data_IF_128153536215
#
_entry.id   IF_128153536215
#
_cell.length_a   1.000
_cell.length_b   1.000
_cell.length_c   1.000
_cell.angle_alpha   90.00
_cell.angle_beta   90.00
_cell.angle_gamma   90.00
#
_symmetry.space_group_name_H-M   'P 1'
#
loop_
_entity.id
_entity.type
_entity.pdbx_description
1 polymer ?
#
# COMPACT_ATOMS: atom_id res chain seq x y z
N UNK A 1 12.45 -44.75 -6.41
CA UNK A 1 12.32 -43.85 -5.57
C UNK A 1 13.22 -43.36 -4.29
N UNK A 2 13.99 -42.83 -4.11
CA UNK A 2 15.37 -42.38 -2.78
C UNK A 2 14.54 -42.23 -1.84
N UNK A 3 15.41 -43.41 -0.67
CA UNK A 3 15.09 -42.53 0.45
C UNK A 3 14.74 -41.52 1.05
N UNK A 4 13.62 -40.94 1.47
CA UNK A 4 13.93 -39.61 2.24
C UNK A 4 15.05 -39.36 2.96
N UNK A 5 15.41 -37.60 2.48
CA UNK A 5 16.75 -37.45 3.63
C UNK A 5 16.21 -37.48 5.62
N UNK A 6 17.21 -37.70 5.97
CA UNK A 6 16.91 -37.26 7.34
C UNK A 6 17.54 -38.09 8.23
N UNK A 7 16.72 -38.47 9.81
CA UNK A 7 16.09 -37.76 10.27
C UNK A 7 16.54 -36.34 10.92
N UNK A 8 15.99 -35.17 10.04
CA UNK A 8 16.00 -33.48 10.55
C UNK A 8 15.11 -33.27 11.75
N UNK A 9 15.44 -32.98 13.01
CA UNK A 9 14.75 -32.50 14.20
C UNK A 9 14.82 -31.11 13.99
N UNK A 10 13.21 -30.74 14.51
CA UNK A 10 12.02 -29.60 14.19
C UNK A 10 12.34 -29.03 15.50
N UNK A 11 12.38 -28.00 16.05
CA UNK A 11 11.58 -26.95 16.98
C UNK A 11 11.38 -25.56 16.58
N UNK A 12 9.92 -25.56 17.26
CA UNK A 12 9.25 -24.56 16.85
C UNK A 12 9.41 -23.56 17.61
N UNK A 13 9.09 -22.14 18.02
CA UNK A 13 8.89 -21.37 18.70
C UNK A 13 7.30 -21.00 18.52
N UNK A 14 6.67 -21.07 19.69
CA UNK A 14 5.39 -20.34 19.21
C UNK A 14 4.47 -20.24 20.63
N UNK A 15 3.90 -19.15 20.78
CA UNK A 15 3.02 -19.13 21.87
C UNK A 15 1.35 -19.61 22.22
N UNK A 16 1.34 -20.74 20.86
CA UNK A 16 0.39 -21.45 20.58
C UNK A 16 0.85 -22.70 20.36
N UNK A 17 1.36 -23.93 21.81
CA UNK A 17 2.01 -24.60 21.07
C UNK A 17 0.83 -25.92 20.15
N UNK A 18 -0.24 -26.34 20.76
CA UNK A 18 -1.39 -26.98 20.04
C UNK A 18 -1.71 -26.40 18.99
N UNK A 19 -1.22 -25.19 18.13
CA UNK A 19 -1.40 -24.60 16.96
C UNK A 19 -0.21 -25.02 15.84
N UNK A 20 0.81 -24.63 16.37
CA UNK A 20 2.22 -25.01 16.27
C UNK A 20 2.00 -26.32 15.40
N UNK A 21 1.97 -27.29 16.74
CA UNK A 21 1.80 -29.13 16.48
C UNK A 21 1.10 -29.55 15.40
N UNK A 22 -0.36 -28.97 15.20
CA UNK A 22 -1.08 -29.04 14.03
C UNK A 22 -0.94 -28.54 12.71
N UNK A 23 -0.01 -27.26 12.54
CA UNK A 23 0.65 -26.72 11.35
C UNK A 23 2.26 -27.34 10.89
N UNK A 24 2.76 -28.35 11.86
CA UNK A 24 4.09 -28.98 11.59
C UNK A 24 3.51 -30.36 11.30
N UNK A 25 2.46 -31.04 11.76
CA UNK A 25 2.23 -32.02 11.35
C UNK A 25 1.80 -32.18 9.71
N UNK A 26 1.10 -31.07 9.52
CA UNK A 26 0.79 -30.63 7.36
C UNK A 26 2.34 -31.10 6.98
N UNK A 27 3.03 -30.27 7.54
CA UNK A 27 4.63 -30.08 6.73
C UNK A 27 5.11 -31.15 6.73
N UNK A 28 5.17 -31.53 7.81
CA UNK A 28 5.71 -33.07 7.97
C UNK A 28 5.18 -34.07 7.01
N UNK A 29 3.90 -34.07 6.75
CA UNK A 29 3.18 -34.68 5.88
C UNK A 29 3.32 -34.50 4.73
N UNK A 30 3.45 -33.57 4.30
CA UNK A 30 3.50 -32.55 2.90
C UNK A 30 4.90 -32.88 2.14
N UNK A 31 6.30 -33.19 3.17
CA UNK A 31 7.62 -33.48 2.64
C UNK A 31 8.08 -34.71 3.34
N UNK A 32 6.86 -35.85 3.86
CA UNK A 32 7.26 -37.32 3.89
C UNK A 32 7.81 -37.99 3.19
N UNK A 33 7.86 -37.88 1.47
CA UNK A 33 8.57 -38.32 0.28
C UNK A 33 9.78 -37.66 0.20
N UNK A 34 9.97 -36.69 0.63
CA UNK A 34 11.80 -36.09 0.21
C UNK A 34 12.41 -35.72 1.87
N UNK A 35 11.91 -35.84 2.73
CA UNK A 35 12.25 -35.87 4.11
C UNK A 35 11.88 -36.29 5.33
N UNK A 36 13.01 -37.30 6.20
CA UNK A 36 12.08 -37.54 7.15
C UNK A 36 12.44 -36.43 8.56
N UNK A 37 10.95 -35.46 9.10
CA UNK A 37 11.21 -34.88 10.11
C UNK A 37 10.65 -35.58 11.19
N UNK A 38 11.53 -35.01 12.70
CA UNK A 38 11.11 -35.15 13.72
C UNK A 38 10.75 -33.80 14.70
N UNK A 39 9.28 -33.94 14.61
CA UNK A 39 8.73 -32.40 15.36
C UNK A 39 9.44 -32.92 17.13
N UNK A 40 10.49 -32.17 17.54
CA UNK A 40 11.07 -32.32 19.02
C UNK A 40 10.25 -31.70 19.88
N UNK A 41 9.95 -30.39 19.84
CA UNK A 41 9.46 -29.44 20.95
C UNK A 41 8.89 -27.92 20.18
N UNK A 42 7.90 -27.40 21.17
CA UNK A 42 7.47 -26.43 20.94
C UNK A 42 8.16 -25.35 22.08
N UNK A 43 9.14 -24.03 21.81
CA UNK A 43 9.74 -23.22 22.39
C UNK A 43 8.29 -21.79 22.70
N UNK A 44 8.40 -21.41 23.90
CA UNK A 44 7.41 -19.99 24.12
C UNK A 44 8.29 -18.45 23.98
N UNK A 45 9.22 -18.69 24.50
CA UNK A 45 10.34 -17.73 24.14
C UNK A 45 11.98 -17.92 23.44
N UNK A 46 12.46 -17.27 22.79
CA UNK A 46 13.49 -17.70 22.22
C UNK A 46 14.78 -17.58 23.34
N UNK A 47 15.33 -17.72 24.40
CA UNK A 47 16.15 -18.50 25.24
C UNK A 47 15.63 -19.91 25.03
N UNK A 48 14.85 -20.29 24.95
CA UNK A 48 14.15 -22.09 25.68
C UNK A 48 14.98 -22.53 24.28
N UNK A 49 15.19 -21.78 22.95
CA UNK A 49 15.33 -22.53 21.55
C UNK A 49 17.07 -23.06 22.27
N UNK A 50 17.69 -23.80 22.29
CA UNK A 50 18.57 -25.31 22.13
C UNK A 50 19.24 -25.47 21.04
N UNK A 51 20.21 -25.85 20.80
CA UNK A 51 21.11 -26.38 19.49
C UNK A 51 20.53 -26.92 18.11
N UNK A 52 18.81 -26.93 17.95
CA UNK A 52 17.59 -27.17 17.31
C UNK A 52 17.05 -26.03 16.29
N UNK A 53 17.04 -26.33 15.29
CA UNK A 53 15.91 -25.95 13.94
C UNK A 53 15.16 -25.35 14.20
N UNK A 54 14.92 -24.10 14.08
CA UNK A 54 13.58 -23.15 14.91
C UNK A 54 12.85 -22.84 13.67
N UNK A 55 11.58 -23.18 13.71
CA UNK A 55 10.77 -22.27 12.59
C UNK A 55 9.43 -21.10 13.46
N UNK A 56 9.60 -20.06 13.60
CA UNK A 56 9.32 -19.15 14.00
C UNK A 56 8.52 -18.32 13.07
N UNK A 57 7.78 -17.21 13.96
CA UNK A 57 6.29 -16.06 12.92
C UNK A 57 6.81 -14.91 14.13
N UNK A 58 8.23 -13.96 13.66
CA UNK A 58 8.55 -13.00 14.25
C UNK A 58 8.83 -12.17 13.42
N UNK A 59 9.51 -10.82 14.01
CA UNK A 59 9.45 -9.77 12.82
C UNK A 59 10.78 -10.00 12.13
N UNK A 60 10.96 -9.78 11.34
CA UNK A 60 12.30 -9.98 9.96
C UNK A 60 13.69 -9.75 11.03
N UNK A 61 13.55 -8.80 12.28
CA UNK A 61 14.69 -8.38 12.94
C UNK A 61 15.03 -9.21 13.83
N UNK A 62 13.80 -10.20 14.87
CA UNK A 62 13.76 -10.92 15.37
C UNK A 62 14.08 -12.18 14.85
N UNK A 63 14.11 -12.49 13.67
CA UNK A 63 14.26 -13.82 12.27
C UNK A 63 15.72 -13.67 12.51
N UNK A 64 15.93 -12.45 12.10
CA UNK A 64 17.83 -12.21 12.13
C UNK A 64 18.53 -12.40 12.91
N UNK A 65 17.54 -12.10 14.41
CA UNK A 65 18.14 -12.23 15.82
C UNK A 65 18.62 -14.10 16.20
N UNK A 66 17.33 -14.62 16.02
CA UNK A 66 18.03 -15.99 15.77
C UNK A 66 18.30 -16.64 15.12
N UNK A 67 18.80 -16.18 14.10
CA UNK A 67 19.62 -16.61 13.00
C UNK A 67 21.01 -16.72 13.31
N UNK A 68 21.33 -15.51 14.19
CA UNK A 68 22.71 -15.13 14.72
C UNK A 68 22.98 -16.01 15.93
N UNK A 69 21.99 -16.50 16.99
CA UNK A 69 22.42 -17.03 17.63
C UNK A 69 22.53 -18.62 17.23
N UNK A 70 21.46 -19.48 16.75
CA UNK A 70 21.34 -20.77 16.03
C UNK A 70 22.95 -20.69 15.68
N UNK A 71 23.85 -19.40 14.16
CA UNK A 71 24.70 -19.82 13.92
C UNK A 71 25.62 -19.72 15.09
N UNK A 72 26.24 -18.75 15.88
CA UNK A 72 27.17 -19.03 17.50
C UNK A 72 27.29 -20.45 17.90
N UNK A 73 26.17 -21.05 18.24
CA UNK A 73 25.96 -22.49 18.69
C UNK A 73 26.22 -23.58 18.08
N UNK A 74 26.05 -23.29 16.41
CA UNK A 74 25.93 -24.08 15.06
C UNK A 74 26.32 -23.45 13.96
N UNK A 75 27.93 -23.54 13.55
CA UNK A 75 27.68 -22.70 12.18
C UNK A 75 27.85 -23.22 10.94
N UNK A 76 27.62 -24.81 10.91
CA UNK A 76 26.45 -24.78 9.73
C UNK A 76 25.26 -25.26 9.99
N UNK A 77 24.53 -24.92 10.59
CA UNK A 77 23.00 -24.70 11.04
C UNK A 77 22.49 -24.03 9.50
N UNK A 78 21.31 -24.99 9.04
CA UNK A 78 20.76 -24.25 8.04
C UNK A 78 19.68 -23.32 8.84
N UNK A 79 19.15 -22.52 8.70
CA UNK A 79 18.28 -21.65 9.09
C UNK A 79 17.37 -21.07 8.61
N UNK A 80 15.62 -21.19 8.86
CA UNK A 80 14.79 -20.58 7.57
C UNK A 80 13.40 -19.83 8.31
N UNK A 81 13.10 -18.71 8.41
CA UNK A 81 12.31 -17.76 8.95
C UNK A 81 11.24 -17.98 8.05
N UNK A 82 9.71 -17.98 8.35
CA UNK A 82 8.64 -18.13 7.98
C UNK A 82 8.27 -16.45 7.82
N UNK A 83 7.90 -15.68 6.92
CA UNK A 83 7.66 -14.47 6.64
C UNK A 83 6.63 -13.92 7.79
N UNK A 84 6.69 -12.98 8.18
CA UNK A 84 5.83 -12.45 9.30
C UNK A 84 4.04 -11.80 8.49
N UNK A 85 3.63 -11.80 8.94
CA UNK A 85 2.51 -12.26 8.48
C UNK A 85 1.33 -12.75 7.54
N UNK A 86 2.82 -13.85 7.30
CA UNK A 86 2.55 -14.94 6.42
C UNK A 86 1.22 -15.91 6.52
N UNK A 87 0.90 -16.15 7.88
CA UNK A 87 -0.33 -17.08 8.47
C UNK A 87 -1.64 -16.31 8.87
N UNK A 88 -1.41 -15.18 8.87
CA UNK A 88 -2.33 -14.31 9.12
C UNK A 88 -2.96 -13.45 7.45
N UNK A 89 -2.29 -13.51 6.93
CA UNK A 89 -2.57 -13.03 5.82
C UNK A 89 -3.34 -14.14 4.49
N UNK A 90 -2.51 -15.35 4.96
CA UNK A 90 -3.02 -16.47 3.77
C UNK A 90 -3.57 -17.46 4.47
N UNK A 91 -3.29 -17.55 5.66
CA UNK A 91 -3.72 -18.90 6.20
C UNK A 91 -2.65 -20.04 6.36
N UNK A 92 -2.92 -21.32 7.52
CA UNK A 92 -1.71 -22.14 7.71
C UNK A 92 -1.34 -22.45 6.53
N UNK A 93 -1.93 -23.22 5.19
CA UNK A 93 -1.77 -23.43 3.79
C UNK A 93 -0.76 -22.86 3.41
N UNK A 94 -0.73 -21.93 3.39
CA UNK A 94 0.63 -20.43 2.90
C UNK A 94 2.02 -21.10 3.51
N UNK A 95 1.94 -21.58 5.09
CA UNK A 95 3.27 -21.68 5.81
C UNK A 95 3.93 -22.77 5.16
N UNK A 96 2.60 -23.98 5.00
CA UNK A 96 3.50 -25.38 4.25
C UNK A 96 3.82 -24.95 2.83
N UNK A 97 2.78 -24.48 1.86
CA UNK A 97 3.31 -24.12 0.55
C UNK A 97 4.59 -23.40 0.53
N UNK A 98 4.91 -22.18 1.38
CA UNK A 98 6.12 -21.60 1.55
C UNK A 98 7.28 -22.21 1.75
N UNK A 99 7.10 -23.46 3.12
CA UNK A 99 8.08 -24.32 3.12
C UNK A 99 8.61 -25.23 2.42
N UNK A 100 7.82 -25.29 1.35
CA UNK A 100 7.35 -26.30 0.18
C UNK A 100 8.12 -26.23 -1.24
N UNK A 101 7.96 -24.65 -2.06
CA UNK A 101 8.40 -24.15 -2.79
C UNK A 101 9.65 -23.93 -3.03
N UNK A 102 10.54 -23.45 -1.64
CA UNK A 102 11.66 -23.25 -2.06
C UNK A 102 12.86 -23.65 -1.19
N UNK A 103 13.44 -24.27 -2.05
CA UNK A 103 14.63 -25.30 -2.03
C UNK A 103 15.88 -23.72 -2.45
N UNK A 104 16.70 -23.37 -1.56
CA UNK A 104 17.72 -22.13 -2.14
C UNK A 104 18.20 -22.38 -2.98
N UNK A 105 18.95 -21.69 -3.65
CA UNK A 105 20.16 -21.50 -5.01
C UNK A 105 21.05 -20.30 -4.68
N UNK A 106 22.19 -20.19 -4.65
CA UNK A 106 23.20 -19.36 -4.98
C UNK A 106 23.18 -18.27 -5.74
N UNK A 107 23.19 -16.81 -5.79
CA UNK A 107 23.42 -16.19 -6.70
C UNK A 107 24.59 -16.44 -7.48
N UNK A 108 24.48 -16.15 -9.27
CA UNK A 108 25.17 -15.07 -9.81
C UNK A 108 25.58 -15.62 -11.23
N UNK A 109 24.48 -14.87 -11.95
CA UNK A 109 25.14 -14.55 -13.43
C UNK A 109 23.98 -13.60 -14.16
N UNK A 110 24.16 -12.24 -14.51
CA UNK A 110 23.82 -11.75 -15.64
C UNK A 110 23.70 -11.97 -17.09
N UNK A 111 22.58 -11.87 -17.60
CA UNK A 111 22.73 -11.26 -19.32
C UNK A 111 20.89 -10.85 -19.34
N UNK A 112 21.15 -10.37 -20.60
CA UNK A 112 20.21 -9.07 -20.89
C UNK A 112 19.20 -9.89 -21.99
N UNK A 113 17.85 -9.56 -22.09
CA UNK A 113 16.69 -9.37 -22.78
C UNK A 113 16.87 -10.57 -23.65
N UNK A 114 14.97 -10.82 -23.79
CA UNK A 114 14.63 -10.64 -24.95
C UNK A 114 12.72 -10.06 -24.94
N UNK A 115 12.43 -9.58 -25.56
CA UNK A 115 11.23 -9.56 -25.05
C UNK A 115 9.33 -10.37 -25.82
N UNK A 116 9.01 -11.05 -24.39
CA UNK A 116 7.78 -11.51 -24.58
C UNK A 116 6.60 -11.44 -24.16
N UNK A 117 5.98 -11.44 -25.10
CA UNK A 117 4.43 -11.49 -24.85
C UNK A 117 3.77 -12.55 -24.10
N UNK A 118 3.91 -12.97 -22.77
CA UNK A 118 3.50 -13.45 -22.00
C UNK A 118 3.31 -12.68 -20.82
N UNK A 119 1.89 -12.91 -20.57
CA UNK A 119 0.94 -12.40 -19.46
C UNK A 119 1.17 -12.58 -18.00
N UNK A 120 2.47 -11.84 -17.88
CA UNK A 120 2.85 -10.95 -16.34
C UNK A 120 2.04 -11.17 -15.61
N UNK A 121 1.75 -11.90 -14.64
CA UNK A 121 0.78 -11.04 -13.68
C UNK A 121 1.14 -9.90 -12.80
N UNK A 122 0.90 -8.37 -13.19
CA UNK A 122 1.15 -7.04 -13.01
C UNK A 122 0.81 -6.92 -11.95
N UNK A 123 1.64 -7.35 -10.68
CA UNK A 123 1.48 -6.52 -9.54
C UNK A 123 2.28 -5.00 -9.59
N UNK A 124 2.02 -4.57 -10.37
CA UNK A 124 2.95 -3.13 -10.71
C UNK A 124 2.07 -1.86 -10.95
N UNK A 125 2.24 -0.92 -10.24
CA UNK A 125 1.66 0.29 -10.13
C UNK A 125 1.50 1.22 -11.05
N UNK A 126 0.32 1.43 -12.17
CA UNK A 126 -0.04 1.88 -13.26
C UNK A 126 0.64 3.45 -13.08
N UNK A 127 1.66 4.28 -13.65
CA UNK A 127 2.09 5.58 -13.80
C UNK A 127 2.23 6.30 -15.20
N UNK A 128 2.14 7.63 -14.98
CA UNK A 128 3.00 8.73 -15.86
C UNK A 128 3.96 9.74 -14.93
N UNK A 129 5.20 9.97 -15.95
CA UNK A 129 5.90 10.83 -15.57
C UNK A 129 5.64 12.28 -16.26
N UNK A 130 5.95 13.47 -15.56
CA UNK A 130 6.20 14.64 -16.39
C UNK A 130 7.59 15.51 -15.63
N UNK A 131 8.06 16.39 -16.36
CA UNK A 131 9.24 17.07 -15.68
C UNK A 131 10.24 16.44 -16.42
N UNK A 132 11.58 17.31 -15.87
CA UNK A 132 12.99 16.43 -16.37
C UNK A 132 13.29 15.12 -16.74
N UNK A 133 14.39 14.78 -17.32
CA UNK A 133 14.72 13.39 -17.41
C UNK A 133 15.30 12.95 -16.46
N UNK A 134 15.44 11.76 -15.64
CA UNK A 134 16.34 11.84 -14.74
C UNK A 134 17.64 11.73 -14.40
N UNK A 135 18.26 12.07 -15.43
CA UNK A 135 19.86 12.42 -15.48
C UNK A 135 20.07 14.15 -15.28
N UNK A 136 18.89 15.20 -15.46
CA UNK A 136 18.66 16.68 -15.28
C UNK A 136 17.87 17.17 -13.96
N UNK A 137 17.66 16.04 -13.23
CA UNK A 137 16.51 16.07 -12.25
C UNK A 137 17.56 16.47 -10.54
N UNK A 138 17.94 17.81 -10.45
CA UNK A 138 18.77 17.97 -9.11
C UNK A 138 18.11 17.97 -7.27
N UNK A 139 16.69 17.76 -7.57
CA UNK A 139 15.63 17.76 -7.03
C UNK A 139 15.03 16.17 -6.55
N UNK A 140 14.72 15.76 -5.78
CA UNK A 140 14.16 14.70 -4.82
C UNK A 140 12.55 14.48 -5.95
N UNK A 141 12.39 13.46 -6.59
CA UNK A 141 11.19 13.67 -7.36
C UNK A 141 9.81 13.82 -6.72
N UNK A 142 9.04 13.68 -7.02
CA UNK A 142 7.69 13.88 -6.50
C UNK A 142 6.75 12.44 -6.69
N UNK A 143 6.13 11.55 -5.66
CA UNK A 143 5.45 10.49 -6.39
C UNK A 143 3.75 11.54 -5.72
N UNK A 144 2.93 11.43 -6.42
CA UNK A 144 1.41 11.86 -6.35
C UNK A 144 0.75 10.92 -6.55
N UNK A 145 -0.01 10.21 -5.86
CA UNK A 145 -1.17 9.75 -5.18
C UNK A 145 -2.70 10.58 -5.18
N UNK A 146 -3.85 9.50 -6.39
CA UNK A 146 -5.36 10.03 -5.51
C UNK A 146 -5.87 9.76 -4.89
N UNK A 147 -7.60 10.47 -4.71
CA UNK A 147 -7.99 10.28 -3.72
C UNK A 147 -9.07 8.73 -4.25
N UNK A 148 -9.92 7.89 -3.19
CA UNK A 148 -10.99 7.11 -3.80
C UNK A 148 -11.37 7.31 -4.77
N UNK A 149 -11.62 5.94 -5.72
CA UNK A 149 -12.22 6.28 -7.48
C UNK A 149 -11.67 7.73 -8.18
N UNK A 150 -10.63 7.83 -7.69
CA UNK A 150 -9.66 8.61 -8.71
C UNK A 150 -8.69 7.38 -9.47
N UNK A 151 -7.83 8.65 -10.37
CA UNK A 151 -6.85 8.14 -11.09
C UNK A 151 -5.81 8.83 -10.87
N UNK A 152 -4.95 8.78 -11.71
CA UNK A 152 -3.74 9.07 -11.71
C UNK A 152 -4.10 10.62 -12.94
N UNK A 153 -4.90 10.13 -13.73
CA UNK A 153 -5.69 11.19 -14.47
C UNK A 153 -6.62 12.54 -13.84
N UNK A 154 -7.04 12.35 -12.59
CA UNK A 154 -7.44 13.65 -11.94
C UNK A 154 -6.28 14.61 -11.67
N UNK A 155 -4.91 14.37 -11.37
CA UNK A 155 -3.88 14.91 -10.93
C UNK A 155 -2.64 15.54 -12.32
N UNK A 156 -3.03 15.13 -13.16
CA UNK A 156 -2.42 15.52 -14.27
C UNK A 156 -2.38 17.00 -14.93
N UNK A 157 -3.05 17.52 -14.88
CA UNK A 157 -2.72 18.68 -15.03
C UNK A 157 -1.73 19.65 -13.96
N UNK A 158 -2.44 19.22 -12.92
CA UNK A 158 -1.73 19.84 -11.63
C UNK A 158 -0.26 18.97 -11.21
N UNK A 159 0.23 18.42 -12.08
CA UNK A 159 1.34 17.45 -11.94
C UNK A 159 2.48 18.20 -12.71
N UNK A 160 1.56 18.48 -13.99
CA UNK A 160 2.56 19.29 -14.92
C UNK A 160 2.86 20.82 -14.77
N UNK A 161 2.51 21.41 -14.04
CA UNK A 161 2.45 22.52 -13.34
C UNK A 161 3.49 22.57 -12.15
N UNK A 162 3.08 21.40 -11.53
CA UNK A 162 4.04 21.54 -10.59
C UNK A 162 5.60 20.90 -10.95
N UNK A 163 5.75 20.36 -12.00
CA UNK A 163 6.78 19.75 -12.36
C UNK A 163 7.56 20.84 -13.06
N UNK A 164 7.11 21.54 -13.96
CA UNK A 164 7.59 22.83 -14.72
C UNK A 164 8.27 23.80 -13.56
N UNK A 165 7.26 24.37 -12.65
CA UNK A 165 7.22 25.46 -11.25
C UNK A 165 8.69 24.83 -10.37
N UNK A 166 8.69 23.52 -10.04
CA UNK A 166 9.33 22.94 -8.92
C UNK A 166 10.76 22.60 -9.94
N UNK A 167 10.75 22.28 -11.18
CA UNK A 167 11.83 21.43 -12.30
C UNK A 167 12.05 20.16 -11.29
N UNK A 168 11.12 19.79 -11.10
CA UNK A 168 10.97 18.41 -10.46
C UNK A 168 10.39 17.19 -11.19
N UNK A 169 10.94 16.17 -11.25
CA UNK A 169 10.48 15.08 -11.75
C UNK A 169 9.25 14.92 -11.19
N UNK A 170 8.07 14.35 -11.87
CA UNK A 170 6.28 14.02 -11.10
C UNK A 170 5.97 12.80 -11.45
N UNK A 171 5.94 12.00 -10.95
CA UNK A 171 5.12 10.26 -10.82
C UNK A 171 3.74 10.53 -10.40
N UNK A 172 3.09 10.54 -11.44
CA UNK A 172 1.27 10.35 -11.09
C UNK A 172 0.93 9.02 -11.24
N UNK A 173 0.63 8.50 -9.95
CA UNK A 173 0.51 6.94 -9.35
C UNK A 173 -1.13 6.69 -9.63
N UNK A 174 -1.67 5.52 -10.44
CA UNK A 174 -2.92 4.96 -10.11
C UNK A 174 -2.85 3.75 -8.73
N UNK A 175 -3.51 3.90 -8.07
CA UNK A 175 -3.08 3.14 -6.89
C UNK A 175 -3.71 2.37 -6.76
N UNK A 176 -4.05 0.45 -6.15
CA UNK A 176 -4.52 -0.62 -6.57
C UNK A 176 -5.65 -0.31 -6.38
N UNK A 177 -6.31 -1.27 -7.42
CA UNK A 177 -8.03 -1.17 -7.52
C UNK A 177 -8.22 0.16 -8.24
N UNK A 178 -7.15 0.79 -8.65
CA UNK A 178 -7.59 1.89 -9.34
C UNK A 178 -7.14 2.35 -10.27
N UNK A 179 -7.74 2.89 -11.67
CA UNK A 179 -6.83 3.60 -12.89
C UNK A 179 -6.29 2.15 -13.78
N UNK A 180 -5.25 2.03 -14.03
CA UNK A 180 -4.81 0.91 -14.90
C UNK A 180 -3.43 0.13 -13.85
N UNK A 181 -4.07 -0.02 -12.72
CA UNK A 181 -3.04 -0.70 -11.65
C UNK A 181 -3.82 -1.72 -11.64
N UNK A 182 -3.15 -3.04 -11.12
CA UNK A 182 -3.98 -4.03 -10.48
C UNK A 182 -4.81 -4.01 -9.74
N UNK A 183 -5.79 -5.30 -9.94
CA UNK A 183 -6.96 -5.37 -8.44
C UNK A 183 -6.51 -6.50 -7.54
N UNK A 184 -6.96 -6.05 -6.47
CA UNK A 184 -6.71 -6.65 -5.03
C UNK A 184 -7.62 -7.13 -4.32
N UNK A 185 -8.35 -8.10 -3.58
CA UNK A 185 -9.45 -8.02 -2.50
C UNK A 185 -8.68 -7.34 -1.46
N UNK A 186 -7.48 -7.48 -0.90
CA UNK A 186 -7.15 -6.54 0.03
C UNK A 186 -7.14 -4.91 -0.37
N UNK A 187 -7.63 -4.17 0.69
CA UNK A 187 -7.74 -3.22 0.01
C UNK A 187 -7.47 -1.73 1.38
N UNK A 188 -6.39 -1.79 1.98
CA UNK A 188 -6.12 -1.15 3.06
C UNK A 188 -5.01 -0.47 2.93
N UNK A 189 -4.38 0.97 4.25
CA UNK A 189 -3.23 1.48 4.30
C UNK A 189 -2.42 1.09 3.72
N UNK A 190 -1.75 -0.09 4.57
CA UNK A 190 -0.71 -0.60 4.90
C UNK A 190 -0.39 -1.25 3.65
N UNK A 191 -1.53 -2.07 2.66
CA UNK A 191 -0.87 -2.82 1.63
C UNK A 191 -0.72 -1.62 0.71
N UNK A 192 -1.68 -0.54 0.44
CA UNK A 192 -1.32 0.60 -0.45
C UNK A 192 0.06 1.16 -0.30
N UNK A 193 0.67 1.74 1.36
CA UNK A 193 2.07 1.50 1.49
C UNK A 193 3.33 0.90 0.87
N UNK A 194 2.97 0.00 1.13
CA UNK A 194 3.69 -1.18 0.40
C UNK A 194 3.61 -1.17 -1.16
N UNK A 195 2.67 -1.16 -1.86
CA UNK A 195 2.89 -0.70 -3.34
C UNK A 195 3.65 -0.02 -3.71
N UNK A 196 3.17 1.50 -2.91
CA UNK A 196 4.07 2.62 -3.37
C UNK A 196 5.96 2.58 -2.93
N UNK A 197 5.96 1.81 -1.76
CA UNK A 197 7.21 1.24 -1.56
C UNK A 197 7.85 0.59 -2.54
N UNK A 198 7.29 -0.32 -3.05
CA UNK A 198 7.73 -1.76 -3.86
C UNK A 198 7.88 -0.54 -4.90
N UNK A 199 6.89 -0.01 -5.54
CA UNK A 199 6.84 1.31 -6.81
C UNK A 199 8.67 2.37 -6.81
N UNK A 200 8.29 2.93 -5.58
CA UNK A 200 9.48 3.78 -4.97
C UNK A 200 10.97 2.84 -5.85
N UNK A 201 11.11 1.49 -4.86
CA UNK A 201 12.31 0.77 -5.71
C UNK A 201 12.55 0.41 -6.44
N UNK A 202 11.18 0.19 -7.65
CA UNK A 202 11.53 -0.04 -9.06
C UNK A 202 11.97 0.78 -9.96
N UNK A 203 11.64 2.25 -9.55
CA UNK A 203 11.96 3.27 -9.41
C UNK A 203 13.15 3.76 -9.31
N UNK A 204 14.09 3.12 -8.43
CA UNK A 204 15.23 3.22 -8.01
C UNK A 204 15.07 4.58 -7.76
N UNK A 205 14.48 4.99 -6.93
CA UNK A 205 14.33 6.46 -6.90
C UNK A 205 14.83 6.34 -5.00
N UNK A 206 15.78 7.11 -4.72
CA UNK A 206 16.88 7.09 -3.35
C UNK A 206 15.64 7.88 -2.10
N UNK A 207 15.24 8.39 -2.54
CA UNK A 207 14.41 9.87 -1.88
C UNK A 207 13.35 10.62 -3.22
N UNK A 208 11.81 10.62 -2.15
CA UNK A 208 11.13 11.49 -3.16
C UNK A 208 10.19 12.46 -1.90
N UNK A 209 9.35 12.88 -2.63
CA UNK A 209 8.23 13.55 -1.75
C UNK A 209 7.18 13.31 -2.50
N UNK A 210 6.57 12.68 -1.14
CA UNK A 210 5.13 12.54 -1.30
C UNK A 210 4.19 13.58 -1.37
N UNK A 211 2.59 12.96 -1.90
CA UNK A 211 2.03 13.67 -2.30
C UNK A 211 0.46 12.64 -2.70
N UNK A 212 0.36 13.23 -1.79
CA UNK A 212 -1.41 12.37 -1.51
C UNK A 212 -2.93 13.23 -0.96
N UNK A 213 -3.77 12.79 -1.68
CA UNK A 213 -5.36 13.14 -1.70
C UNK A 213 -6.06 12.49 -1.21
N UNK A 214 -6.99 12.59 -0.04
CA UNK A 214 -7.91 12.07 0.34
C UNK A 214 -7.27 10.49 0.76
N UNK A 215 -7.34 9.50 0.23
CA UNK A 215 -7.37 8.18 0.49
C UNK A 215 -5.70 7.89 0.48
N UNK A 216 -4.97 8.40 -0.74
CA UNK A 216 -3.40 8.40 -0.93
C UNK A 216 -3.24 9.49 0.03
N UNK A 217 -3.37 10.20 0.61
CA UNK A 217 -2.93 10.92 1.92
C UNK A 217 -2.64 10.34 2.91
N UNK A 218 -3.04 9.63 3.38
CA UNK A 218 -3.61 8.19 4.48
C UNK A 218 -2.74 7.47 3.84
N UNK A 219 -2.41 6.58 2.68
CA UNK A 219 -1.35 5.79 1.90
C UNK A 219 -0.17 6.83 2.46
N UNK A 220 0.34 7.87 2.14
CA UNK A 220 1.64 8.50 1.83
C UNK A 220 1.99 8.97 3.15
N UNK A 221 1.39 9.24 4.40
CA UNK A 221 1.20 8.92 5.71
C UNK A 221 1.84 8.26 6.27
N UNK A 222 1.21 6.87 6.24
CA UNK A 222 1.66 5.53 6.18
C UNK A 222 3.12 5.30 5.54
N UNK A 223 3.41 5.54 4.37
CA UNK A 223 4.82 5.14 3.82
C UNK A 223 5.82 6.03 4.67
N UNK A 224 5.09 7.43 5.07
CA UNK A 224 6.21 8.29 5.86
C UNK A 224 6.31 7.83 7.38
N UNK A 225 5.59 7.30 8.00
CA UNK A 225 6.06 6.45 9.11
C UNK A 225 6.70 5.31 8.83
N UNK A 226 5.94 4.49 8.52
CA UNK A 226 6.98 3.06 8.27
C UNK A 226 8.58 3.15 7.23
N UNK A 227 8.67 4.08 6.60
CA UNK A 227 9.60 4.46 5.52
C UNK A 227 10.47 5.62 5.52
N UNK A 228 10.38 6.30 6.44
CA UNK A 228 11.21 7.48 6.32
C UNK A 228 12.02 8.04 6.25
N UNK A 229 12.94 7.06 5.76
CA UNK A 229 14.24 7.14 4.91
C UNK A 229 14.02 7.63 3.33
N UNK A 230 12.63 7.13 2.81
CA UNK A 230 12.24 6.98 1.37
C UNK A 230 11.70 8.65 1.43
N UNK A 231 11.23 9.38 2.33
CA UNK A 231 10.73 10.32 2.73
C UNK A 231 11.21 11.42 2.74
N UNK A 232 11.44 12.22 1.47
CA UNK A 232 11.95 13.71 1.63
C UNK A 232 11.06 15.06 2.09
N UNK A 233 10.14 14.76 1.61
CA UNK A 233 8.81 16.23 2.29
C UNK A 233 7.61 15.15 2.09
N UNK A 234 6.66 15.46 3.22
CA UNK A 234 5.44 14.53 2.89
C UNK A 234 4.25 15.76 2.68
N UNK A 235 3.43 16.08 1.61
CA UNK A 235 2.19 16.71 1.38
C UNK A 235 0.89 15.84 1.65
N UNK A 236 0.19 15.65 2.58
CA UNK A 236 -0.98 15.24 3.04
C UNK A 236 -2.09 15.87 2.62
N UNK A 237 -3.05 16.01 1.41
CA UNK A 237 -4.31 16.68 0.85
C UNK A 237 -5.66 16.30 1.49
N UNK A 238 -5.78 16.87 2.42
CA UNK A 238 -7.56 16.94 2.82
C UNK A 238 -7.58 15.68 3.57
N UNK A 239 -6.81 15.02 4.47
CA UNK A 239 -7.04 13.99 5.31
C UNK A 239 -6.45 14.36 6.64
N UNK A 240 -6.75 13.39 7.61
CA UNK A 240 -5.86 13.44 8.99
C UNK A 240 -5.28 12.13 9.52
N UNK A 241 -4.58 11.81 10.65
CA UNK A 241 -4.44 10.76 10.73
C UNK A 241 -5.07 9.72 11.98
N UNK A 242 -6.80 10.12 11.75
CA UNK A 242 -7.66 9.76 12.67
C UNK A 242 -8.54 8.30 12.14
N UNK A 243 -9.11 8.27 12.68
CA UNK A 243 -10.16 7.15 12.04
C UNK A 243 -11.44 8.33 12.10
N UNK A 244 -12.07 8.54 11.00
CA UNK A 244 -13.16 9.20 10.37
C UNK A 244 -13.79 8.16 9.78
N UNK A 245 -15.38 8.32 9.62
CA UNK A 245 -16.20 7.30 9.50
C UNK A 245 -16.23 7.91 8.03
N UNK A 246 -15.84 6.66 7.06
CA UNK A 246 -16.21 7.06 5.52
C UNK A 246 -17.66 6.44 5.16
N UNK A 247 -18.53 5.88 5.66
CA UNK A 247 -19.48 5.35 5.60
C UNK A 247 -20.62 6.51 4.70
N UNK A 248 -20.57 7.70 4.98
CA UNK A 248 -21.55 8.49 4.62
C UNK A 248 -21.85 8.52 3.19
N UNK A 249 -20.60 9.77 2.57
CA UNK A 249 -21.54 10.44 0.94
C UNK A 249 -20.45 8.86 0.20
N UNK A 250 -19.26 8.34 0.48
CA UNK A 250 -18.62 7.48 -0.18
C UNK A 250 -19.75 5.95 -0.51
N UNK A 251 -20.46 5.91 0.83
CA UNK A 251 -21.10 4.50 0.54
C UNK A 251 -22.64 4.85 -0.50
N UNK A 252 -23.08 5.58 -0.12
CA UNK A 252 -24.17 6.03 -1.32
C UNK A 252 -23.34 6.16 -3.18
N UNK A 253 -21.84 6.50 -2.94
CA UNK A 253 -21.66 6.16 -4.42
C UNK A 253 -21.15 5.12 -4.75
N UNK A 254 -21.24 4.11 -3.52
CA UNK A 254 -20.81 2.77 -4.03
C UNK A 254 -22.51 1.87 -4.46
N UNK A 255 -23.54 2.22 -4.04
CA UNK A 255 -24.77 1.82 -3.85
C UNK A 255 -25.00 2.28 -5.41
N UNK A 256 -24.85 3.59 -5.97
CA UNK A 256 -25.00 4.38 -7.24
C UNK A 256 -24.31 3.23 -7.94
N UNK A 257 -23.09 3.50 -7.93
CA UNK A 257 -22.39 2.91 -8.99
C UNK A 257 -22.57 1.26 -8.97
N UNK A 258 -22.89 0.31 -8.09
CA UNK A 258 -23.22 -0.97 -8.29
C UNK A 258 -24.93 -1.01 -8.88
N UNK A 259 -25.94 0.15 -8.88
CA UNK A 259 -27.00 0.07 -9.33
C UNK A 259 -27.22 0.48 -11.03
N UNK A 260 -25.87 1.49 -11.57
CA UNK A 260 -25.69 1.47 -12.63
C UNK A 260 -25.00 0.22 -13.47
N UNK A 261 -24.25 -0.58 -12.90
CA UNK A 261 -23.66 -1.47 -13.05
C UNK A 261 -24.61 -2.60 -13.22
N UNK A 262 -25.94 -2.92 -12.73
CA UNK A 262 -27.04 -4.07 -12.18
C UNK A 262 -27.75 -3.50 -13.66
N UNK A 263 -27.88 -2.50 -14.15
CA UNK A 263 -29.01 -1.77 -15.18
C UNK A 263 -28.05 -2.01 -16.39
N UNK A 264 -26.56 -2.54 -16.86
CA UNK A 264 -26.29 -3.04 -17.58
C UNK A 264 -26.43 -1.49 -18.88
N UNK A 265 -26.37 -0.06 -18.38
CA UNK A 265 -26.25 0.87 -19.58
C UNK A 265 -25.11 0.90 -20.49
N UNK A 266 -25.70 1.98 -21.37
CA UNK A 266 -24.89 1.70 -22.90
C UNK A 266 -24.51 3.09 -22.65
N UNK A 267 -25.08 4.19 -22.43
CA UNK A 267 -24.88 5.63 -22.16
C UNK A 267 -24.29 6.19 -20.75
N UNK A 268 -23.01 7.13 -21.09
CA UNK A 268 -22.79 7.71 -19.77
C UNK A 268 -23.96 8.58 -19.25
N UNK A 269 -24.71 9.34 -20.26
CA UNK A 269 -25.71 10.16 -19.71
C UNK A 269 -26.99 9.46 -18.76
N UNK A 270 -27.23 8.01 -19.21
CA UNK A 270 -28.00 7.00 -18.32
C UNK A 270 -26.91 6.79 -17.32
N UNK A 271 -26.38 6.68 -16.91
CA UNK A 271 -25.17 6.46 -15.58
C UNK A 271 -25.40 7.49 -15.04
N UNK A 272 -25.33 8.98 -15.60
CA UNK A 272 -25.72 9.80 -14.80
C UNK A 272 -27.44 10.30 -14.49
N UNK A 273 -27.96 9.91 -15.02
CA UNK A 273 -29.45 10.19 -14.21
C UNK A 273 -29.63 9.13 -13.12
N UNK A 274 -29.06 8.00 -13.05
CA UNK A 274 -29.50 6.95 -12.46
C UNK A 274 -28.53 7.61 -10.75
N UNK A 275 -27.10 8.06 -11.03
CA UNK A 275 -25.96 8.47 -10.32
C UNK A 275 -26.83 9.90 -9.42
N UNK A 276 -27.56 10.69 -10.14
CA UNK A 276 -28.42 11.64 -9.55
C UNK A 276 -28.81 11.17 -8.05
N UNK A 277 -29.64 10.38 -7.87
CA UNK A 277 -30.42 9.60 -6.73
C UNK A 277 -29.34 9.32 -5.66
N UNK A 278 -28.41 9.65 -5.98
CA UNK A 278 -26.79 9.41 -5.03
C UNK A 278 -26.70 10.23 -4.54
N UNK A 279 -26.12 11.17 -5.62
CA UNK A 279 -25.49 12.35 -5.24
C UNK A 279 -25.91 13.58 -6.44
N UNK A 280 -26.18 14.59 -5.45
CA UNK A 280 -26.71 16.21 -6.51
C UNK A 280 -25.56 16.67 -6.87
N UNK A 281 -24.27 16.82 -6.66
CA UNK A 281 -23.29 17.87 -7.00
C UNK A 281 -23.02 17.20 -8.16
N UNK A 282 -23.30 17.73 -9.59
CA UNK A 282 -22.38 17.21 -10.88
C UNK A 282 -21.32 17.20 -11.06
N UNK A 283 -20.17 18.30 -10.28
CA UNK A 283 -19.46 17.68 -10.56
C UNK A 283 -18.35 16.47 -9.29
N UNK A 284 -19.13 15.93 -8.88
CA UNK A 284 -18.87 14.52 -7.79
C UNK A 284 -19.28 13.52 -8.69
N UNK A 285 -20.45 13.97 -9.22
CA UNK A 285 -21.06 12.20 -10.10
C UNK A 285 -20.05 12.19 -11.58
N UNK A 286 -19.85 13.49 -12.14
CA UNK A 286 -18.82 13.57 -13.11
C UNK A 286 -17.10 12.90 -13.01
N UNK A 287 -16.96 12.99 -11.49
CA UNK A 287 -15.55 12.62 -11.16
C UNK A 287 -15.88 11.02 -11.38
N UNK A 288 -17.01 10.53 -10.68
CA UNK A 288 -17.21 9.28 -10.17
C UNK A 288 -16.87 8.48 -11.77
N UNK A 289 -18.24 9.49 -12.69
CA UNK A 289 -18.11 8.41 -14.34
C UNK A 289 -17.27 8.28 -14.97
N UNK A 290 -15.80 9.10 -14.31
CA UNK A 290 -14.20 9.15 -15.08
C UNK A 290 -14.14 7.56 -15.41
N UNK A 291 -14.40 6.68 -13.84
CA UNK A 291 -14.69 5.47 -13.75
C UNK A 291 -15.20 4.19 -15.41
N UNK A 292 -15.97 5.04 -15.69
CA UNK A 292 -16.57 4.23 -16.46
C UNK A 292 -15.92 4.11 -18.01
N UNK A 293 -16.16 2.60 -18.29
CA UNK A 293 -15.55 2.15 -19.35
C UNK A 293 -16.42 1.40 -20.44
N UNK A 294 -16.55 1.43 -21.88
CA UNK A 294 -17.07 0.58 -22.11
C UNK A 294 -16.64 -0.73 -22.42
N UNK A 295 -17.42 -1.57 -22.23
CA UNK A 295 -17.11 -2.90 -22.46
C UNK A 295 -17.23 -3.71 -23.67
N UNK A 296 -16.72 -5.12 -23.94
CA UNK A 296 -17.05 -5.71 -24.88
C UNK A 296 -18.50 -5.82 -25.64
N UNK A 297 -19.33 -6.02 -25.05
CA UNK A 297 -20.64 -6.19 -25.14
C UNK A 297 -21.42 -4.80 -25.24
N UNK A 298 -20.48 -3.77 -25.34
CA UNK A 298 -21.13 -2.08 -25.26
C UNK A 298 -21.49 -1.61 -24.37
N UNK A 299 -21.70 -2.73 -23.08
CA UNK A 299 -22.51 -1.80 -21.68
C UNK A 299 -21.06 -1.10 -21.44
N UNK A 300 -21.90 0.26 -20.34
CA UNK A 300 -20.29 0.72 -19.42
C UNK A 300 -20.47 0.06 -18.27
N UNK A 301 -19.02 -0.54 -17.68
CA UNK A 301 -18.56 -0.87 -16.35
C UNK A 301 -17.82 0.16 -15.95
N UNK A 302 -17.65 -0.23 -14.43
CA UNK A 302 -16.58 0.40 -13.85
C UNK A 302 -15.56 0.17 -13.76
N UNK A 303 -14.20 0.84 -14.20
CA UNK A 303 -12.64 0.42 -14.41
C UNK A 303 -12.35 -0.15 -12.59
N UNK A 304 -13.07 0.03 -11.91
CA UNK A 304 -12.60 0.03 -10.47
C UNK A 304 -13.95 -1.39 -10.13
N UNK A 305 -13.22 -1.88 -8.95
CA UNK A 305 -13.81 -3.34 -8.43
C UNK A 305 -14.74 -2.52 -7.79
N UNK A 306 -16.10 -1.99 -8.11
CA UNK A 306 -16.64 -1.13 -6.72
C UNK A 306 -17.43 -2.19 -5.37
N UNK A 307 -17.75 -3.60 -5.80
CA UNK A 307 -17.76 -4.43 -4.69
C UNK A 307 -16.80 -4.71 -3.57
N UNK A 308 -15.44 -4.73 -4.31
CA UNK A 308 -14.31 -4.76 -3.53
C UNK A 308 -14.06 -3.50 -2.67
N UNK A 309 -14.37 -2.22 -3.45
CA UNK A 309 -14.00 -1.10 -2.71
C UNK A 309 -14.82 -0.47 -1.62
N UNK A 310 -16.31 -1.36 -1.75
CA UNK A 310 -17.35 -1.00 -1.02
C UNK A 310 -17.48 -1.72 -0.05
N UNK A 311 -16.80 -3.17 0.13
CA UNK A 311 -16.15 -3.92 1.24
C UNK A 311 -15.29 -3.16 1.82
N UNK A 312 -14.60 -3.02 1.48
CA UNK A 312 -12.89 -2.11 2.33
C UNK A 312 -13.46 -0.43 3.00
N UNK A 313 -14.65 0.37 2.50
CA UNK A 313 -14.95 1.37 2.94
C UNK A 313 -14.82 1.13 4.80
N UNK A 314 -15.17 -0.11 5.46
CA UNK A 314 -15.49 0.14 6.97
C UNK A 314 -13.84 0.43 7.61
N UNK A 315 -12.91 -0.54 6.68
CA UNK A 315 -11.47 -0.77 7.02
C UNK A 315 -10.75 0.75 6.64
N UNK A 316 -11.08 1.33 5.24
CA UNK A 316 -10.30 2.79 5.16
C UNK A 316 -10.72 3.64 6.08
N UNK A 317 -11.61 3.63 6.82
CA UNK A 317 -12.27 4.82 7.65
C UNK A 317 -11.10 4.86 8.99
N UNK A 318 -10.17 3.97 9.11
CA UNK A 318 -9.39 3.50 9.87
C UNK A 318 -7.94 4.50 10.14
N UNK A 319 -7.39 4.37 10.54
CA UNK A 319 -5.60 4.81 9.91
C UNK A 319 -4.57 3.61 10.95
N UNK A 320 -3.78 3.42 10.36
CA UNK A 320 -2.87 2.34 10.57
C UNK A 320 -2.49 2.03 12.18
N UNK A 321 -2.17 3.59 12.43
CA UNK A 321 -1.57 3.68 13.82
C UNK A 321 -2.74 4.34 14.87
N UNK A 322 -3.43 3.42 15.78
CA UNK A 322 -3.90 4.23 16.94
C UNK A 322 -3.42 5.27 17.78
N UNK A 323 -2.23 5.42 18.23
CA UNK A 323 -1.25 5.91 19.25
C UNK A 323 -0.85 7.02 18.64
N UNK A 324 -1.51 8.18 18.55
CA UNK A 324 -0.58 9.88 18.11
C UNK A 324 0.60 9.62 18.82
N UNK A 325 1.31 9.61 18.10
CA UNK A 325 3.14 9.45 19.07
C UNK A 325 3.73 8.35 19.36
N UNK A 326 3.26 7.25 18.82
CA UNK A 326 4.23 5.65 18.90
C UNK A 326 4.86 5.44 17.97
N UNK A 327 5.08 6.07 16.83
CA UNK A 327 5.35 6.32 15.75
C UNK A 327 5.65 8.01 15.54
N UNK A 328 6.98 8.16 14.39
CA UNK A 328 6.72 9.95 14.11
C UNK A 328 7.84 9.98 12.48
N UNK A 329 7.36 10.81 12.25
CA UNK A 329 7.85 11.21 10.62
C UNK A 329 8.36 12.48 11.03
N UNK A 330 9.97 12.97 11.24
CA UNK A 330 10.20 14.22 11.52
C UNK A 330 10.91 14.84 10.27
N UNK A 331 10.41 14.60 9.11
CA UNK A 331 10.99 14.97 8.18
C UNK A 331 9.43 16.35 7.33
N UNK A 332 10.41 17.11 6.94
CA UNK A 332 9.30 18.29 6.31
C UNK A 332 7.97 17.87 5.71
N UNK A 333 6.92 18.63 6.60
CA UNK A 333 5.14 17.82 6.11
C UNK A 333 4.62 19.26 6.10
N UNK A 334 3.37 19.28 4.89
CA UNK A 334 2.68 20.54 4.81
C UNK A 334 1.09 19.59 4.54
N UNK A 335 0.34 19.47 5.72
CA UNK A 335 -0.73 19.12 5.53
C UNK A 335 -1.96 20.72 4.63
N UNK A 336 -2.30 20.28 3.58
CA UNK A 336 -3.27 21.39 2.68
C UNK A 336 -4.63 21.05 3.35
N UNK A 337 -5.24 21.63 3.77
CA UNK A 337 -6.77 21.52 4.43
C UNK A 337 -7.70 22.08 3.52
N UNK A 338 -8.94 21.40 2.91
CA UNK A 338 -10.13 22.50 2.44
C UNK A 338 -10.96 22.53 3.33
N UNK A 339 -10.77 24.34 3.66
CA UNK A 339 -11.52 25.38 4.75
C UNK A 339 -12.95 25.03 4.71
N UNK A 340 -13.93 24.28 3.69
CA UNK A 340 -15.32 23.63 3.37
C UNK A 340 -15.42 22.53 3.88
N UNK A 341 -14.11 21.66 3.82
CA UNK A 341 -13.95 20.29 4.06
C UNK A 341 -13.87 20.29 5.79
N UNK A 342 -14.15 18.32 6.20
CA UNK A 342 -14.61 18.14 7.64
C UNK A 342 -13.11 17.11 7.84
N UNK A 343 -12.49 16.72 6.88
CA UNK A 343 -11.66 15.87 6.97
C UNK A 343 -10.23 16.01 8.20
N UNK A 344 -10.19 17.49 7.77
CA UNK A 344 -9.13 18.02 8.72
C UNK A 344 -9.70 19.00 9.45
N UNK A 345 -10.24 18.70 10.59
CA UNK A 345 -10.38 19.72 11.72
C UNK A 345 -9.45 20.69 12.18
N UNK A 346 -9.63 21.17 13.36
CA UNK A 346 -8.55 21.71 14.44
C UNK A 346 -8.49 20.96 15.66
N UNK A 347 -9.59 20.07 15.69
CA UNK A 347 -9.64 19.18 16.66
C UNK A 347 -8.34 17.71 16.26
N UNK A 348 -8.40 17.51 15.36
CA UNK A 348 -7.76 16.93 14.15
C UNK A 348 -6.13 16.93 14.28
N UNK A 349 -5.55 18.33 14.77
CA UNK A 349 -4.52 19.07 14.39
C UNK A 349 -3.39 18.78 15.85
N UNK A 350 -3.81 18.07 17.01
CA UNK A 350 -2.85 17.85 18.25
C UNK A 350 -2.44 16.15 17.58
N UNK A 351 -3.23 15.56 16.63
CA UNK A 351 -2.86 14.06 16.40
C UNK A 351 -2.24 14.24 15.27
N UNK A 352 -2.42 15.13 13.74
CA UNK A 352 -1.44 15.59 13.09
C UNK A 352 -0.10 15.74 13.80
N UNK A 353 0.11 16.60 15.07
CA UNK A 353 1.42 17.11 15.64
C UNK A 353 2.08 15.93 16.09
N UNK A 354 1.04 14.86 16.71
CA UNK A 354 1.85 13.92 17.50
C UNK A 354 2.73 12.70 16.36
N UNK A 355 1.60 12.41 15.62
CA UNK A 355 2.18 11.69 14.35
C UNK A 355 3.37 12.38 13.09
N UNK A 356 3.46 13.62 12.91
CA UNK A 356 4.52 14.69 12.05
C UNK A 356 4.47 16.27 12.91
N UNK A 357 5.69 16.13 13.73
CA UNK A 357 5.57 17.68 14.44
C UNK A 357 6.08 18.28 14.25
N UNK A 358 6.81 18.37 12.61
CA UNK A 358 7.26 19.38 11.36
C UNK A 358 6.04 19.77 10.60
N UNK A 359 4.64 19.43 10.85
CA UNK A 359 3.80 19.69 10.04
C UNK A 359 3.49 21.27 10.26
N UNK A 360 3.10 21.67 8.96
CA UNK A 360 2.61 23.16 8.96
C UNK A 360 1.18 22.78 8.11
N UNK A 361 0.02 23.55 8.35
CA UNK A 361 -1.26 23.28 7.49
C UNK A 361 -1.29 24.85 6.72
N UNK A 362 -1.74 24.54 5.54
CA UNK A 362 -2.06 25.20 4.51
C UNK A 362 -3.68 25.59 4.40
N UNK A 363 -4.22 26.45 4.46
CA UNK A 363 -5.68 26.81 3.71
C UNK A 363 -6.25 27.01 2.68
N UNK A 364 -6.75 26.38 2.31
CA UNK A 364 -7.63 26.26 0.80
C UNK A 364 -9.06 26.72 0.90
N UNK A 365 -9.45 27.62 0.35
CA UNK A 365 -10.87 27.75 0.34
C UNK A 365 -11.16 26.74 -0.93
N UNK A 366 -11.84 25.17 -0.55
CA UNK A 366 -12.44 24.18 -1.12
C UNK A 366 -12.78 23.87 -0.08
N UNK A 367 -14.00 22.72 -1.06
CA UNK A 367 -14.50 21.00 0.04
C UNK A 367 -13.35 20.53 -0.20
N UNK A 368 -13.66 18.63 -0.26
CA UNK A 368 -13.51 18.06 0.11
C UNK A 368 -12.21 17.79 -1.79
N UNK A 369 -12.90 18.00 -2.42
CA UNK A 369 -12.13 18.05 -3.75
C UNK A 369 -11.33 19.04 -4.53
N UNK A 370 -10.28 19.66 -3.28
CA UNK A 370 -9.92 20.98 -3.43
C UNK A 370 -9.01 20.89 -4.47
N UNK A 371 -8.19 20.04 -4.81
CA UNK A 371 -7.40 20.19 -5.94
C UNK A 371 -7.98 20.27 -7.37
N UNK A 372 -9.58 20.09 -7.55
CA UNK A 372 -9.90 20.08 -8.75
C UNK A 372 -10.78 21.48 -8.41
N UNK A 373 -11.65 21.98 -6.99
CA UNK A 373 -12.17 23.26 -6.80
C UNK A 373 -11.53 24.59 -6.77
N UNK A 374 -10.19 24.56 -6.26
CA UNK A 374 -8.81 25.80 -6.15
C UNK A 374 -7.49 25.31 -6.24
N UNK A 375 -7.02 25.07 -7.93
CA UNK A 375 -6.20 24.13 -8.12
C UNK A 375 -4.62 25.57 -7.87
N UNK A 376 -5.30 26.64 -8.37
CA UNK A 376 -4.14 27.36 -8.22
C UNK A 376 -3.58 27.67 -6.48
N UNK A 377 -4.71 27.88 -6.18
CA UNK A 377 -4.55 28.05 -4.08
C UNK A 377 -3.75 26.93 -3.79
N UNK A 378 -4.29 25.58 -4.10
CA UNK A 378 -3.42 24.22 -3.92
C UNK A 378 -1.73 24.30 -4.37
N UNK A 379 -1.56 24.79 -5.75
CA UNK A 379 -0.54 24.76 -6.37
C UNK A 379 0.41 25.37 -5.50
N UNK A 380 0.09 27.18 -5.13
CA UNK A 380 0.47 27.79 -4.66
C UNK A 380 1.39 27.23 -3.17
N UNK A 381 0.31 26.53 -2.38
CA UNK A 381 0.47 26.14 -1.26
C UNK A 381 2.02 25.40 -1.52
N UNK A 382 1.85 24.18 -2.16
CA UNK A 382 2.91 22.68 -2.74
C UNK A 382 4.00 23.59 -2.94
N UNK A 383 4.02 24.70 -4.08
CA UNK A 383 5.03 25.31 -4.63
C UNK A 383 6.00 25.68 -3.38
N UNK A 384 5.80 27.09 -2.88
CA UNK A 384 6.31 27.63 -2.19
C UNK A 384 6.50 26.28 -0.83
N UNK A 385 6.09 25.77 -0.11
CA UNK A 385 6.84 24.69 0.77
C UNK A 385 7.76 24.08 0.07
N UNK A 386 7.62 23.39 -1.08
CA UNK A 386 8.79 22.37 -1.89
C UNK A 386 9.79 23.78 -2.56
N UNK A 387 9.80 24.40 -2.32
CA UNK A 387 11.20 25.38 -2.61
C UNK A 387 11.63 26.30 -1.30
N UNK A 388 11.22 26.03 -0.23
CA UNK A 388 11.93 26.40 0.88
C UNK A 388 12.39 24.78 1.55
N UNK A 389 11.72 23.86 1.06
CA UNK A 389 12.42 22.62 1.37
C UNK A 389 13.66 21.66 0.40
N UNK A 390 14.48 20.74 0.89
CA UNK A 390 15.64 20.31 0.01
C UNK A 390 14.65 19.59 -1.00
#
# INVERSE_FOLDING_TARGET
MSAPKGPFRLVTVNTAPDRAKRLIGRVVEALKDRYTIIHEANCKTIEEVGPKFSASMWTEEQARQIHSIAREIKPDIKTHAIPEGLQVERGPDAIVEYLCEKPYKPKYRLSIREFSTSRVLRSDLSYQIFGPDKEEASRSPIVFMHGLFGSKQNNRSISKALARDLKRQVFILDLRNHGHSFHSQEHTYTAMAEDVVNFIHQQKLKKCVLIGHSMGAKTAMTVALDSPSLVSALVPVDNAPVNAPLKGDFGKYVQGMQNIEAQNVVKQSDADKILKDYEDSLPIRQFLLTNLVRGEDGTMKFRVPVSILGDALSEMANFPYTEPGSVTYNGPTLFVRGTKSKYVSDETIPAIKKFFPHAQIADVEAGHWLISENPEAFRQEVVTFLQETP
#
